data_IF_072829369245
#
_entry.id   IF_072829369245
#
_cell.length_a   1.000
_cell.length_b   1.000
_cell.length_c   1.000
_cell.angle_alpha   90.00
_cell.angle_beta   90.00
_cell.angle_gamma   90.00
#
_symmetry.space_group_name_H-M   'P 1'
#
loop_
_entity.id
_entity.type
_entity.pdbx_description
1 polymer ?
#
# COMPACT_ATOMS: atom_id res chain seq x y z
N UNK A 1 -15.90 14.57 62.47
CA UNK A 1 -15.69 14.59 61.45
C UNK A 1 -14.94 13.11 60.81
N UNK A 2 -15.49 11.89 60.49
CA UNK A 2 -15.02 10.87 60.70
C UNK A 2 -14.97 10.71 58.98
N UNK A 3 -13.84 11.28 58.51
CA UNK A 3 -13.44 11.26 56.88
C UNK A 3 -12.25 9.83 56.82
N UNK A 4 -13.06 8.75 56.94
CA UNK A 4 -12.69 7.24 56.50
C UNK A 4 -12.08 7.62 54.98
N UNK A 5 -11.34 7.86 54.32
CA UNK A 5 -10.98 8.07 52.96
C UNK A 5 -11.44 6.16 52.23
N UNK A 6 -11.89 6.06 51.72
CA UNK A 6 -11.96 4.43 50.57
C UNK A 6 -11.40 4.18 49.56
N UNK A 7 -10.56 3.31 50.10
CA UNK A 7 -9.39 2.78 49.37
C UNK A 7 -9.92 2.89 48.01
N UNK A 8 -9.16 2.99 46.96
CA UNK A 8 -9.40 3.04 45.28
C UNK A 8 -9.44 1.53 44.54
N UNK A 9 -10.28 1.31 44.23
CA UNK A 9 -10.85 0.31 43.61
C UNK A 9 -10.18 -0.23 42.00
N UNK A 10 -8.89 -1.24 42.32
CA UNK A 10 -8.09 -1.38 41.17
C UNK A 10 -8.53 -1.98 39.86
N UNK A 11 -9.45 -2.92 40.86
CA UNK A 11 -10.43 -4.42 40.05
C UNK A 11 -11.06 -3.51 38.73
N UNK A 12 -11.53 -2.48 39.04
CA UNK A 12 -12.55 -1.73 37.98
C UNK A 12 -12.13 -1.21 36.79
N UNK A 13 -10.36 -1.26 36.62
CA UNK A 13 -9.53 -1.06 35.52
C UNK A 13 -9.32 -2.12 34.82
N UNK A 14 -9.41 -3.02 35.08
CA UNK A 14 -9.50 -4.43 34.57
C UNK A 14 -10.65 -4.48 32.96
N UNK A 15 -11.17 -3.85 32.81
CA UNK A 15 -12.61 -3.05 32.03
C UNK A 15 -12.35 -2.39 30.89
N UNK A 16 -11.25 -2.17 30.91
CA UNK A 16 -10.49 -0.89 30.08
C UNK A 16 -9.44 -2.00 28.87
N UNK A 17 -9.73 -3.09 29.23
CA UNK A 17 -8.39 -3.89 28.29
C UNK A 17 -9.26 -3.66 26.87
N UNK A 18 -8.40 -3.38 26.04
CA UNK A 18 -8.86 -2.87 24.35
C UNK A 18 -9.10 -4.04 23.58
N UNK A 19 -10.48 -4.16 23.45
CA UNK A 19 -11.25 -5.22 22.53
C UNK A 19 -10.19 -5.46 21.46
N UNK A 20 -10.23 -6.90 21.49
CA UNK A 20 -9.83 -7.24 19.76
C UNK A 20 -10.23 -7.08 19.17
N UNK A 21 -10.37 -6.16 18.11
CA UNK A 21 -10.92 -5.89 16.81
C UNK A 21 -11.32 -7.18 15.99
N UNK A 22 -12.19 -7.79 16.52
CA UNK A 22 -13.01 -9.06 15.71
C UNK A 22 -13.65 -8.20 14.40
N UNK A 23 -12.96 -7.79 13.39
CA UNK A 23 -13.63 -7.27 12.06
C UNK A 23 -13.03 -8.03 11.01
N UNK A 24 -14.42 -8.05 10.41
CA UNK A 24 -14.67 -8.61 9.17
C UNK A 24 -13.90 -7.84 8.01
N UNK A 25 -12.11 -7.56 7.99
CA UNK A 25 -11.64 -6.72 6.88
C UNK A 25 -12.33 -6.22 5.59
N UNK A 26 -13.32 -7.38 5.54
CA UNK A 26 -14.23 -6.87 3.68
C UNK A 26 -15.32 -5.88 3.75
N UNK A 27 -15.92 -5.44 5.22
CA UNK A 27 -16.96 -4.92 5.38
C UNK A 27 -16.26 -3.36 5.52
N UNK A 28 -15.10 -2.93 6.53
CA UNK A 28 -14.84 -2.01 6.74
C UNK A 28 -14.38 -1.30 5.19
N UNK A 29 -13.32 -2.19 4.54
CA UNK A 29 -13.07 -1.35 3.20
C UNK A 29 -14.09 -1.21 1.51
N UNK A 30 -15.59 -1.48 2.35
CA UNK A 30 -16.63 -0.77 1.07
C UNK A 30 -17.37 -0.05 1.69
N UNK A 31 -17.31 0.54 3.17
CA UNK A 31 -17.64 1.70 3.61
C UNK A 31 -16.47 2.70 3.64
N UNK A 32 -15.78 2.35 3.76
CA UNK A 32 -14.48 3.22 3.19
C UNK A 32 -14.63 4.26 2.08
N UNK A 33 -14.60 3.29 0.95
CA UNK A 33 -14.91 3.36 -0.31
C UNK A 33 -16.25 4.08 -1.08
N UNK A 34 -17.38 3.98 -0.39
CA UNK A 34 -18.52 4.83 -0.16
C UNK A 34 -18.29 6.36 0.38
N UNK A 35 -17.50 6.76 1.60
CA UNK A 35 -17.41 8.02 2.53
C UNK A 35 -16.08 8.32 2.05
N UNK A 36 -15.41 7.72 0.91
CA UNK A 36 -14.16 8.72 0.70
C UNK A 36 -14.55 9.98 0.15
N UNK A 37 -14.13 10.94 0.78
CA UNK A 37 -14.51 12.47 -0.01
C UNK A 37 -13.58 12.50 -1.45
N UNK A 38 -14.46 13.05 -2.44
CA UNK A 38 -14.08 13.38 -3.45
C UNK A 38 -12.72 13.71 -3.78
N UNK A 39 -11.91 14.53 -2.55
CA UNK A 39 -10.70 14.78 -2.98
C UNK A 39 -9.58 13.92 -2.71
N UNK A 40 -10.03 12.45 -2.73
CA UNK A 40 -9.29 11.80 -2.31
C UNK A 40 -9.02 10.55 -4.22
N UNK A 41 -8.23 11.32 -5.05
CA UNK A 41 -7.84 10.74 -6.33
C UNK A 41 -7.44 9.24 -5.85
N UNK A 42 -8.35 7.98 -6.49
CA UNK A 42 -6.98 6.90 -5.72
C UNK A 42 -6.00 7.22 -7.14
N UNK A 43 -5.10 6.27 -6.23
CA UNK A 43 -3.40 6.68 -7.07
C UNK A 43 -3.40 5.51 -8.43
N UNK A 44 -3.53 5.87 -9.14
CA UNK A 44 -3.15 4.55 -10.67
C UNK A 44 -1.98 3.58 -10.75
N UNK A 45 -1.18 3.93 -9.43
CA UNK A 45 -0.19 3.03 -9.22
C UNK A 45 -0.55 1.60 -8.58
N UNK A 46 -0.31 0.47 -9.76
CA UNK A 46 -0.42 -0.87 -9.96
C UNK A 46 0.92 -1.14 -9.52
N UNK A 47 0.85 -2.33 -9.04
CA UNK A 47 2.43 -3.13 -8.77
C UNK A 47 2.57 -4.73 -9.38
N UNK A 48 3.59 -4.82 -9.78
CA UNK A 48 3.71 -6.33 -10.87
C UNK A 48 5.07 -6.78 -9.93
N UNK A 49 5.18 -8.42 -9.93
CA UNK A 49 6.09 -8.97 -9.24
C UNK A 49 6.84 -9.83 -10.63
N UNK A 50 8.09 -9.28 -10.90
CA UNK A 50 8.96 -10.04 -12.45
C UNK A 50 9.69 -10.83 -11.13
N UNK A 51 9.48 -12.43 -11.56
CA UNK A 51 10.58 -13.47 -11.67
C UNK A 51 11.41 -13.37 -12.98
N UNK A 52 12.91 -12.91 -12.59
CA UNK A 52 13.79 -13.60 -13.60
C UNK A 52 15.03 -13.54 -13.38
N UNK A 53 16.30 -14.00 -13.58
CA UNK A 53 17.32 -14.24 -12.99
C UNK A 53 18.49 -12.89 -12.59
N UNK A 54 18.82 -12.97 -11.92
CA UNK A 54 19.48 -11.99 -11.43
C UNK A 54 20.39 -10.83 -12.23
N UNK A 55 20.82 -11.58 -13.08
CA UNK A 55 21.38 -10.92 -14.27
C UNK A 55 21.06 -10.17 -14.96
N UNK A 56 19.64 -10.68 -15.26
CA UNK A 56 18.75 -9.48 -16.26
C UNK A 56 17.72 -8.35 -15.21
N UNK A 57 17.81 -8.98 -13.91
CA UNK A 57 17.45 -7.86 -13.03
C UNK A 57 18.07 -6.33 -12.69
N UNK A 58 19.72 -7.17 -12.82
CA UNK A 58 20.80 -5.95 -12.48
C UNK A 58 20.92 -4.98 -14.11
N UNK A 59 21.16 -5.88 -14.77
CA UNK A 59 21.10 -5.22 -16.50
C UNK A 59 20.06 -4.21 -16.17
N UNK A 60 18.38 -4.00 -16.09
CA UNK A 60 18.01 -3.23 -16.15
C UNK A 60 17.61 -2.19 -15.16
N UNK A 61 18.03 -2.50 -14.36
CA UNK A 61 18.48 -1.64 -13.04
C UNK A 61 19.36 -0.77 -13.36
N UNK A 62 20.79 -1.29 -14.03
CA UNK A 62 21.93 -0.31 -14.07
C UNK A 62 21.22 0.59 -15.92
N UNK A 63 20.73 0.00 -16.63
CA UNK A 63 19.58 0.76 -17.89
C UNK A 63 19.32 2.08 -17.06
N UNK A 64 18.21 1.65 -16.40
CA UNK A 64 17.04 2.66 -16.37
C UNK A 64 18.10 3.47 -14.94
N UNK A 65 18.77 3.25 -14.47
CA UNK A 65 19.71 4.46 -13.73
C UNK A 65 20.94 5.36 -14.37
N UNK A 66 21.23 4.94 -15.48
CA UNK A 66 22.20 5.43 -16.33
C UNK A 66 21.29 6.43 -17.34
N UNK A 67 20.20 6.23 -17.63
CA UNK A 67 19.41 6.93 -18.41
C UNK A 67 18.08 7.79 -17.05
N UNK A 68 18.81 7.94 -15.67
CA UNK A 68 18.15 8.92 -14.71
C UNK A 68 16.74 8.44 -14.73
N UNK A 69 15.68 7.33 -15.11
CA UNK A 69 14.45 7.05 -15.42
C UNK A 69 14.08 5.90 -14.23
N UNK A 70 12.49 6.20 -13.77
CA UNK A 70 12.32 5.61 -12.49
C UNK A 70 11.96 4.34 -13.37
N UNK A 71 11.56 3.23 -12.49
CA UNK A 71 11.63 1.61 -13.06
C UNK A 71 10.18 1.75 -13.85
N UNK A 72 9.49 2.42 -13.75
CA UNK A 72 7.89 2.22 -14.12
C UNK A 72 8.04 2.86 -15.50
N UNK A 73 8.34 3.97 -15.99
CA UNK A 73 8.87 4.72 -16.63
C UNK A 73 9.88 4.46 -17.79
N UNK A 74 10.89 3.55 -17.11
CA UNK A 74 11.83 2.47 -17.74
C UNK A 74 11.09 1.64 -18.82
N UNK A 75 10.22 1.15 -17.83
CA UNK A 75 8.98 -0.31 -18.65
C UNK A 75 8.62 0.13 -19.87
N UNK A 76 8.05 1.37 -19.12
CA UNK A 76 6.99 2.39 -20.52
C UNK A 76 8.02 2.47 -21.91
N UNK A 77 9.05 2.87 -21.77
CA UNK A 77 9.66 3.19 -22.82
C UNK A 77 10.18 1.87 -23.69
N UNK A 78 10.52 0.83 -22.64
CA UNK A 78 11.10 -0.35 -23.02
C UNK A 78 9.60 -1.24 -24.21
N UNK A 79 8.09 -1.18 -23.49
CA UNK A 79 7.53 -1.15 -23.83
C UNK A 79 6.81 -0.62 -25.67
N UNK A 80 7.16 0.52 -25.48
CA UNK A 80 6.81 1.61 -26.74
C UNK A 80 7.75 0.66 -27.40
N UNK A 81 9.16 0.83 -27.55
CA UNK A 81 9.88 0.24 -28.11
C UNK A 81 10.07 -1.19 -28.93
N UNK A 82 9.28 -1.99 -27.84
CA UNK A 82 8.97 -3.19 -28.47
C UNK A 82 7.79 -3.47 -29.43
N UNK A 83 6.28 -2.50 -29.85
CA UNK A 83 5.42 -2.54 -30.10
C UNK A 83 5.86 -1.63 -31.19
N UNK A 84 7.01 -0.46 -31.49
CA UNK A 84 7.56 -0.07 -32.76
C UNK A 84 8.33 -1.28 -33.74
N UNK A 85 8.77 -2.04 -33.05
CA UNK A 85 9.66 -3.18 -33.45
C UNK A 85 8.75 -4.36 -34.43
N UNK A 86 7.40 -4.35 -33.77
CA UNK A 86 6.29 -5.08 -33.80
C UNK A 86 5.93 -4.98 -35.26
N UNK A 87 6.02 -3.43 -35.33
CA UNK A 87 4.89 -2.62 -36.33
C UNK A 87 3.68 -2.76 -36.14
N UNK A 88 3.44 -2.88 -34.56
CA UNK A 88 2.03 -2.49 -33.83
C UNK A 88 1.86 -1.19 -33.73
N UNK A 89 1.87 -0.28 -34.74
CA UNK A 89 1.46 1.44 -34.29
C UNK A 89 -0.26 1.12 -34.56
N UNK A 90 -0.83 1.38 -33.15
CA UNK A 90 -2.00 1.86 -33.34
C UNK A 90 -1.80 3.48 -33.69
#
# INVERSE_FOLDING_TARGET
MNSERKPLDFAALDEFKPKNPTSNITERKKIDKMVAFPSREQSDDAQINIKTSTAILNRFRTMAKQNRYHHGAFLEVLMNAFEQGQGITK
#
